data_IF_129482602916
#
_entry.id   IF_129482602916
#
_cell.length_a   1.000
_cell.length_b   1.000
_cell.length_c   1.000
_cell.angle_alpha   90.00
_cell.angle_beta   90.00
_cell.angle_gamma   90.00
#
_symmetry.space_group_name_H-M   'P 1'
#
loop_
_entity.id
_entity.type
_entity.pdbx_description
1 polymer ?
#
# COMPACT_ATOMS: atom_id res chain seq x y z
N UNK A 1 -9.84 -4.06 20.79
CA UNK A 1 -11.01 -3.44 21.26
C UNK A 1 -12.76 -4.34 21.83
N UNK A 2 -12.16 -4.85 22.13
CA UNK A 2 -14.04 -6.30 23.10
C UNK A 2 -14.88 -6.10 21.98
N UNK A 3 -14.99 -5.49 20.96
CA UNK A 3 -16.22 -5.81 19.76
C UNK A 3 -16.34 -7.49 19.32
N UNK A 4 -17.36 -7.69 19.69
CA UNK A 4 -17.71 -9.03 19.30
C UNK A 4 -17.79 -9.23 17.58
N UNK A 5 -17.50 -10.46 16.95
CA UNK A 5 -17.42 -10.17 15.40
C UNK A 5 -17.40 -11.76 15.28
N UNK A 6 -18.09 -12.29 14.03
CA UNK A 6 -18.32 -13.27 13.39
C UNK A 6 -17.32 -13.61 12.56
N UNK A 7 -17.31 -15.00 12.61
CA UNK A 7 -16.00 -15.77 11.26
C UNK A 7 -17.36 -16.91 10.57
N UNK A 8 -17.32 -16.82 9.01
CA UNK A 8 -18.65 -17.06 8.58
C UNK A 8 -18.08 -18.43 8.47
N UNK A 9 -19.04 -19.48 8.46
CA UNK A 9 -18.87 -20.48 7.81
C UNK A 9 -17.95 -20.49 6.76
N UNK A 10 -17.87 -20.39 5.49
CA UNK A 10 -17.00 -20.58 4.30
C UNK A 10 -15.79 -19.89 4.80
N UNK A 11 -15.56 -19.36 5.82
CA UNK A 11 -13.94 -18.70 5.95
C UNK A 11 -13.14 -19.69 6.65
N UNK A 12 -13.38 -20.50 7.51
CA UNK A 12 -13.25 -21.90 8.06
C UNK A 12 -12.58 -22.90 6.89
N UNK A 13 -13.29 -22.61 5.98
CA UNK A 13 -12.47 -23.63 4.92
C UNK A 13 -11.09 -23.06 4.21
N UNK A 14 -11.15 -21.33 4.23
CA UNK A 14 -9.86 -20.80 3.68
C UNK A 14 -8.86 -21.10 4.93
N UNK A 15 -9.10 -21.06 6.15
CA UNK A 15 -8.37 -21.54 7.36
C UNK A 15 -7.73 -22.70 7.12
N UNK A 16 -7.96 -23.68 7.20
CA UNK A 16 -7.94 -25.61 7.21
C UNK A 16 -7.24 -25.44 6.00
N UNK A 17 -7.45 -24.83 4.65
CA UNK A 17 -6.95 -25.16 3.71
C UNK A 17 -5.08 -24.33 3.52
N UNK A 18 -5.10 -23.36 4.62
CA UNK A 18 -3.78 -23.11 4.71
C UNK A 18 -2.89 -22.97 6.08
N UNK A 19 -4.00 -23.95 7.08
CA UNK A 19 -3.44 -24.82 8.28
C UNK A 19 -3.06 -23.80 9.48
N UNK A 20 -3.92 -22.61 9.50
CA UNK A 20 -3.97 -21.52 10.81
C UNK A 20 -5.64 -21.59 11.49
N UNK A 21 -5.00 -21.34 12.79
CA UNK A 21 -6.89 -21.09 13.48
C UNK A 21 -7.36 -19.73 13.24
N UNK A 22 -8.69 -20.00 13.29
CA UNK A 22 -9.76 -18.67 13.04
C UNK A 22 -8.90 -17.81 13.79
N UNK A 23 -9.21 -16.52 13.42
CA UNK A 23 -8.85 -15.21 14.01
C UNK A 23 -9.67 -15.17 15.02
N UNK A 24 -8.71 -14.32 16.22
CA UNK A 24 -9.30 -13.85 17.30
C UNK A 24 -9.63 -12.66 17.37
N UNK A 25 -8.92 -12.01 16.90
CA UNK A 25 -9.19 -10.58 17.10
C UNK A 25 -9.86 -10.03 15.28
N UNK A 26 -10.98 -9.19 15.61
CA UNK A 26 -11.95 -8.59 14.64
C UNK A 26 -11.24 -8.22 13.31
N UNK A 27 -11.94 -7.99 12.60
CA UNK A 27 -11.08 -6.91 11.19
C UNK A 27 -10.37 -6.20 11.09
N UNK A 28 -11.26 -5.09 11.87
CA UNK A 28 -10.06 -3.52 12.31
C UNK A 28 -9.13 -4.00 13.30
N UNK A 29 -8.99 -4.73 14.23
CA UNK A 29 -7.89 -4.81 15.14
C UNK A 29 -6.84 -5.87 14.00
N UNK A 30 -7.27 -6.24 13.42
CA UNK A 30 -6.18 -7.06 12.58
C UNK A 30 -5.45 -6.24 11.19
N UNK A 31 -6.26 -5.36 10.67
CA UNK A 31 -5.69 -4.18 9.93
C UNK A 31 -4.40 -3.52 10.61
N UNK A 32 -5.03 -2.77 12.20
CA UNK A 32 -4.19 -2.14 13.16
C UNK A 32 -2.83 -3.31 13.47
N UNK A 33 -3.03 -3.89 13.35
CA UNK A 33 -1.98 -4.80 13.83
C UNK A 33 -1.00 -4.96 12.34
N UNK A 34 -1.22 -4.61 11.17
CA UNK A 34 -0.55 -5.35 10.31
C UNK A 34 0.22 -3.71 9.91
N UNK A 35 -0.62 -2.77 10.49
CA UNK A 35 -0.46 -1.49 10.30
C UNK A 35 0.90 -0.78 11.10
N UNK A 36 1.18 -1.12 12.37
CA UNK A 36 2.39 -1.48 13.46
C UNK A 36 3.54 -1.59 13.08
N UNK A 37 3.62 -2.73 11.37
CA UNK A 37 4.88 -2.60 10.84
C UNK A 37 5.23 -1.62 9.23
N UNK A 38 4.46 -1.20 9.27
CA UNK A 38 4.44 0.37 8.17
C UNK A 38 5.25 1.81 8.90
N UNK A 39 5.62 2.58 8.21
CA UNK A 39 6.07 3.71 8.39
C UNK A 39 6.43 4.32 7.27
N UNK A 40 5.10 4.49 6.17
CA UNK A 40 5.80 4.96 4.53
C UNK A 40 5.72 6.87 4.60
N UNK A 41 5.24 7.47 5.66
CA UNK A 41 5.29 9.09 5.31
C UNK A 41 6.53 9.46 6.15
N UNK A 42 6.43 9.01 7.54
CA UNK A 42 7.32 9.78 8.50
C UNK A 42 8.33 9.22 8.17
N UNK A 43 9.81 10.36 7.62
CA UNK A 43 11.13 10.28 7.49
C UNK A 43 11.91 11.28 8.62
N UNK A 44 13.26 10.54 8.71
CA UNK A 44 13.70 10.68 9.94
C UNK A 44 15.42 10.90 9.45
N UNK A 45 15.77 12.10 9.96
CA UNK A 45 17.13 12.02 9.51
C UNK A 45 18.30 11.13 10.48
N UNK A 46 19.14 9.97 10.35
CA UNK A 46 19.81 9.73 11.49
C UNK A 46 20.96 8.99 10.83
N UNK A 47 22.15 8.48 11.18
CA UNK A 47 23.26 8.11 10.89
C UNK A 47 22.97 6.71 10.50
N UNK A 48 23.64 5.80 8.98
CA UNK A 48 23.47 4.89 9.05
C UNK A 48 24.78 4.21 9.85
N UNK A 49 23.80 2.58 10.41
CA UNK A 49 24.80 2.57 11.10
C UNK A 49 26.04 1.39 10.47
N UNK A 50 25.67 1.32 9.57
CA UNK A 50 26.86 0.32 8.62
C UNK A 50 28.14 1.91 8.40
N UNK A 51 27.92 2.85 8.23
CA UNK A 51 28.50 3.63 7.10
C UNK A 51 29.18 4.72 7.76
N UNK A 52 28.50 5.13 8.84
CA UNK A 52 28.40 6.22 9.68
C UNK A 52 27.59 7.22 9.12
N UNK A 53 27.20 7.38 8.08
CA UNK A 53 26.89 8.73 6.86
C UNK A 53 25.57 9.13 7.34
N UNK A 54 25.17 10.04 7.37
CA UNK A 54 23.85 10.58 7.39
C UNK A 54 23.03 10.16 6.33
N UNK A 55 21.42 9.78 6.77
CA UNK A 55 20.34 9.20 5.94
C UNK A 55 18.91 9.30 5.81
N UNK A 56 18.35 9.27 5.36
CA UNK A 56 16.49 9.68 5.53
C UNK A 56 16.14 7.81 5.90
N UNK A 57 15.36 7.69 7.01
CA UNK A 57 15.36 6.85 7.33
C UNK A 57 13.88 6.64 7.71
N UNK A 58 13.28 5.94 7.54
CA UNK A 58 11.66 5.31 8.37
C UNK A 58 11.41 5.08 9.55
N UNK A 59 12.74 4.88 10.22
CA UNK A 59 13.03 4.38 11.53
C UNK A 59 13.67 5.80 12.49
N UNK A 60 12.99 6.21 13.22
CA UNK A 60 13.82 7.33 14.46
C UNK A 60 14.93 7.17 14.95
N UNK A 61 16.02 7.98 15.28
CA UNK A 61 17.34 8.17 16.06
C UNK A 61 17.05 7.34 17.26
N UNK A 62 15.97 7.37 17.91
CA UNK A 62 15.61 6.37 19.03
C UNK A 62 15.05 5.17 19.26
N UNK A 63 15.15 4.54 17.31
CA UNK A 63 14.17 2.99 17.44
C UNK A 63 15.40 2.28 17.84
N UNK A 64 15.11 1.08 18.42
CA UNK A 64 16.39 -0.17 19.04
C UNK A 64 16.31 -0.59 17.90
N UNK A 65 16.87 -0.17 16.30
CA UNK A 65 17.39 -1.29 15.99
C UNK A 65 18.14 -0.60 14.88
N UNK A 66 19.48 -1.47 14.19
CA UNK A 66 20.48 -1.08 13.15
C UNK A 66 19.54 -0.58 12.11
N UNK A 67 20.23 0.55 11.87
CA UNK A 67 19.99 0.75 10.07
C UNK A 67 20.53 0.37 9.37
N UNK A 68 20.62 0.41 8.14
CA UNK A 68 21.51 0.15 7.09
C UNK A 68 21.04 1.49 5.91
N UNK A 69 21.60 2.12 5.10
CA UNK A 69 21.69 2.68 4.31
C UNK A 69 20.98 1.95 2.92
N UNK A 70 19.87 2.12 2.37
CA UNK A 70 19.34 1.11 1.22
C UNK A 70 20.53 0.72 0.18
N UNK A 71 21.51 0.88 -0.13
CA UNK A 71 22.64 0.55 -0.89
C UNK A 71 23.32 -0.10 -0.61
N UNK A 72 23.70 -0.08 0.99
CA UNK A 72 24.65 -0.92 2.06
C UNK A 72 23.26 -2.30 2.01
N UNK A 73 22.34 -2.32 2.38
CA UNK A 73 21.51 -3.09 2.42
C UNK A 73 21.72 -4.32 1.63
N UNK A 74 20.98 -3.68 0.09
CA UNK A 74 20.90 -4.31 -0.62
C UNK A 74 22.48 -5.03 -1.11
N UNK A 75 23.64 -4.75 -1.05
CA UNK A 75 24.31 -5.23 -1.11
C UNK A 75 25.04 -6.40 -0.39
N UNK A 76 26.21 -7.11 -1.12
CA UNK A 76 26.69 -8.04 -0.60
C UNK A 76 28.09 -7.92 0.75
N UNK A 77 27.85 -6.54 1.40
CA UNK A 77 28.87 -6.29 2.21
C UNK A 77 28.67 -6.12 3.62
N UNK A 78 26.67 -7.47 3.61
CA UNK A 78 26.74 -7.83 4.76
C UNK A 78 25.67 -9.25 4.32
N UNK A 79 25.69 -10.02 5.47
CA UNK A 79 24.84 -11.32 5.33
C UNK A 79 23.55 -11.34 6.49
N UNK A 80 21.88 -11.70 5.71
CA UNK A 80 21.44 -11.87 7.09
C UNK A 80 21.55 -13.27 7.84
N UNK A 81 22.27 -13.92 7.01
CA UNK A 81 22.82 -15.62 7.73
C UNK A 81 23.59 -15.34 9.24
N UNK A 82 24.13 -14.31 9.13
CA UNK A 82 25.41 -14.19 10.10
C UNK A 82 24.40 -14.14 11.45
N UNK A 83 23.21 -13.42 11.23
CA UNK A 83 22.45 -13.30 12.43
C UNK A 83 21.61 -14.35 13.18
N UNK A 84 21.28 -15.31 11.81
CA UNK A 84 20.62 -16.74 12.47
C UNK A 84 21.20 -17.67 13.43
N UNK A 85 20.23 -17.89 14.30
CA UNK A 85 20.11 -18.63 15.27
C UNK A 85 19.38 -19.80 15.88
N UNK A 86 19.77 -20.94 16.72
CA UNK A 86 19.14 -22.27 16.34
C UNK A 86 17.74 -21.71 16.88
N UNK A 87 17.10 -22.68 16.82
CA UNK A 87 15.44 -22.36 17.41
C UNK A 87 15.83 -22.97 19.15
N UNK A 88 15.37 -22.49 20.13
CA UNK A 88 15.21 -22.87 21.50
C UNK A 88 14.47 -23.02 22.00
N UNK A 89 14.15 -24.43 22.23
CA UNK A 89 12.49 -25.02 22.73
C UNK A 89 12.30 -24.85 24.47
N UNK A 90 13.22 -23.79 25.09
CA UNK A 90 13.00 -23.45 26.44
C UNK A 90 12.42 -22.11 26.28
N UNK A 91 11.95 -21.05 25.30
CA UNK A 91 11.94 -19.94 25.08
C UNK A 91 10.73 -20.03 23.97
N UNK A 92 9.83 -18.76 24.00
CA UNK A 92 8.81 -19.01 23.19
C UNK A 92 9.22 -17.94 21.80
N UNK A 93 8.39 -18.71 20.87
CA UNK A 93 9.43 -18.17 19.28
C UNK A 93 9.45 -16.94 19.22
N UNK A 94 7.69 -16.46 19.75
CA UNK A 94 8.08 -14.51 19.42
C UNK A 94 9.37 -14.21 20.68
N UNK A 95 9.54 -14.47 21.60
CA UNK A 95 10.83 -13.94 22.58
C UNK A 95 12.35 -14.07 21.47
N UNK A 96 11.95 -15.34 20.82
CA UNK A 96 13.32 -15.70 19.75
C UNK A 96 13.27 -14.50 18.68
N UNK A 97 11.84 -14.52 17.92
CA UNK A 97 11.61 -13.56 16.90
C UNK A 97 11.70 -11.71 17.09
N UNK A 98 11.30 -11.46 17.91
CA UNK A 98 11.53 -10.18 18.39
C UNK A 98 13.13 -10.22 18.60
N UNK A 99 13.99 -11.12 19.31
CA UNK A 99 15.52 -10.77 19.29
C UNK A 99 15.91 -11.18 17.78
N UNK A 100 15.64 -11.60 17.05
CA UNK A 100 16.11 -11.32 15.66
C UNK A 100 15.97 -10.16 15.06
N UNK A 101 14.09 -9.98 15.33
CA UNK A 101 14.20 -7.95 14.63
C UNK A 101 15.13 -6.97 15.38
N UNK A 102 14.89 -7.06 16.56
CA UNK A 102 16.34 -5.94 17.13
C UNK A 102 17.40 -6.22 16.74
N UNK A 103 18.16 -7.41 16.32
CA UNK A 103 20.00 -7.51 16.02
C UNK A 103 20.14 -7.22 14.93
N UNK A 104 19.06 -7.72 13.98
CA UNK A 104 19.53 -7.79 12.21
C UNK A 104 19.20 -5.94 11.85
N UNK A 105 20.31 -5.79 11.14
CA UNK A 105 19.78 -4.40 10.71
C UNK A 105 18.66 -4.29 9.75
N UNK A 106 17.98 -3.18 9.49
CA UNK A 106 16.85 -2.87 8.60
C UNK A 106 17.29 -2.30 7.71
N UNK A 107 16.44 -2.10 6.36
CA UNK A 107 16.43 -0.93 5.40
C UNK A 107 15.95 0.27 5.77
N UNK A 108 16.84 1.26 5.36
CA UNK A 108 16.65 2.82 5.86
C UNK A 108 15.43 3.11 5.39
N UNK A 109 14.85 2.99 3.88
CA UNK A 109 13.93 3.03 3.07
C UNK A 109 13.37 2.13 1.95
N UNK A 110 12.49 2.12 1.67
CA UNK A 110 11.68 1.38 0.42
C UNK A 110 11.89 2.23 -0.95
N UNK A 111 12.98 2.12 -1.66
CA UNK A 111 12.87 3.16 -3.03
C UNK A 111 14.02 2.33 -3.76
N UNK A 112 13.54 2.96 -5.18
CA UNK A 112 14.56 2.33 -6.20
C UNK A 112 14.49 3.54 -7.40
N UNK A 113 15.87 3.77 -7.92
CA UNK A 113 16.28 4.49 -8.94
C UNK A 113 15.04 6.32 -8.98
N UNK A 114 15.37 7.02 -8.14
CA UNK A 114 15.56 8.42 -7.82
C UNK A 114 16.40 9.36 -7.85
N UNK A 115 15.91 10.10 -8.55
CA UNK A 115 17.02 11.17 -8.55
C UNK A 115 16.28 12.98 -8.42
N UNK A 116 17.34 13.40 -7.21
CA UNK A 116 16.50 14.84 -6.96
C UNK A 116 15.35 14.91 -6.40
N UNK A 117 15.36 13.50 -5.10
CA UNK A 117 13.97 12.82 -4.76
C UNK A 117 14.22 12.26 -3.32
N UNK A 118 14.83 13.06 -2.59
CA UNK A 118 15.57 12.32 -1.48
C UNK A 118 14.31 12.35 0.20
N UNK A 119 13.64 13.08 -0.22
CA UNK A 119 12.31 12.91 1.19
C UNK A 119 11.23 12.08 0.57
N UNK A 120 11.66 11.12 -0.04
CA UNK A 120 10.61 10.35 -0.77
C UNK A 120 10.78 8.80 -0.31
N UNK A 121 9.66 7.57 -0.12
CA UNK A 121 9.80 6.08 0.66
C UNK A 121 8.84 5.64 -0.61
N UNK A 122 8.48 4.37 -0.27
CA UNK A 122 7.86 2.97 -0.86
C UNK A 122 8.02 3.99 -2.21
N UNK A 123 8.53 4.11 -3.35
CA UNK A 123 8.88 4.62 -4.43
C UNK A 123 9.60 4.38 -5.34
N UNK A 124 9.33 4.44 -6.59
CA UNK A 124 10.51 3.91 -7.85
C UNK A 124 11.00 4.90 -9.34
N UNK A 125 11.84 5.22 -9.65
CA UNK A 125 11.67 5.87 -10.84
C UNK A 125 10.91 7.19 -10.66
N UNK A 126 11.61 8.07 -9.33
CA UNK A 126 11.40 8.99 -9.45
C UNK A 126 12.22 10.05 -10.24
N UNK A 127 11.97 11.42 -10.20
CA UNK A 127 12.87 12.82 -10.74
C UNK A 127 12.10 13.49 -9.72
N UNK A 128 13.06 14.60 -9.40
CA UNK A 128 12.57 16.09 -8.72
C UNK A 128 11.72 16.39 -7.81
N UNK A 129 11.19 15.28 -7.15
CA UNK A 129 9.96 14.95 -6.34
C UNK A 129 10.23 15.41 -5.24
N UNK A 130 9.47 15.48 -4.57
CA UNK A 130 9.61 15.97 -2.51
C UNK A 130 8.20 15.56 -2.04
N UNK A 131 8.33 14.49 -0.80
CA UNK A 131 7.62 14.78 -0.22
C UNK A 131 6.23 13.12 -0.88
N UNK A 132 7.30 12.63 -1.88
CA UNK A 132 6.16 11.69 -2.72
C UNK A 132 6.46 10.49 -2.16
N UNK A 133 5.09 9.68 -1.70
CA UNK A 133 4.88 8.31 -1.29
C UNK A 133 3.68 6.93 -1.66
N UNK A 134 4.58 6.01 -1.93
CA UNK A 134 3.71 5.11 -2.81
C UNK A 134 3.65 5.02 -4.10
N UNK A 135 4.26 5.39 -4.99
CA UNK A 135 4.11 6.45 -6.13
C UNK A 135 5.56 5.81 -7.09
N UNK A 136 5.10 5.63 -8.42
CA UNK A 136 6.15 5.22 -9.43
C UNK A 136 6.21 6.03 -10.89
N UNK A 137 6.86 6.33 -11.62
CA UNK A 137 7.06 6.41 -12.92
C UNK A 137 6.68 7.81 -12.91
N UNK A 138 7.25 9.30 -12.13
CA UNK A 138 6.49 10.38 -11.81
C UNK A 138 7.97 11.46 -11.27
N UNK A 139 7.30 12.75 -12.15
CA UNK A 139 8.55 13.57 -12.52
C UNK A 139 8.11 15.03 -11.78
N UNK A 140 8.75 15.65 -11.34
CA UNK A 140 8.78 17.10 -10.91
C UNK A 140 7.24 17.58 -10.04
N UNK A 141 7.50 16.46 -9.10
CA UNK A 141 5.82 15.97 -8.22
C UNK A 141 6.57 16.81 -6.89
N UNK A 142 5.10 17.03 -5.97
CA UNK A 142 5.49 16.63 -4.68
C UNK A 142 4.18 17.15 -3.69
N UNK A 143 4.33 16.49 -2.19
CA UNK A 143 3.85 16.29 -1.74
C UNK A 143 2.06 15.62 -1.78
N UNK A 144 2.33 14.24 -2.69
CA UNK A 144 1.67 13.61 -3.22
C UNK A 144 1.86 12.28 -2.93
N UNK A 145 0.55 11.02 -2.91
CA UNK A 145 0.43 9.41 -2.86
C UNK A 145 -0.03 8.91 -3.51
N UNK A 146 0.84 7.75 -4.06
CA UNK A 146 0.06 7.04 -5.24
C UNK A 146 -0.24 7.22 -6.73
N UNK A 147 1.18 8.08 -7.07
CA UNK A 147 1.52 8.89 -8.00
C UNK A 147 1.83 7.55 -9.09
N UNK A 148 1.36 7.45 -10.56
CA UNK A 148 1.39 6.70 -11.06
C UNK A 148 1.46 7.33 -12.52
N UNK A 149 2.76 7.12 -13.43
CA UNK A 149 3.12 8.12 -14.44
C UNK A 149 2.72 9.50 -14.93
N UNK A 150 2.83 10.36 -13.39
CA UNK A 150 2.86 11.64 -13.18
C UNK A 150 3.75 12.71 -13.32
N UNK A 151 3.25 13.75 -14.14
CA UNK A 151 4.06 14.77 -13.74
C UNK A 151 3.76 15.89 -13.42
N UNK A 152 4.39 17.27 -12.41
CA UNK A 152 3.82 18.47 -12.66
C UNK A 152 2.81 18.13 -11.61
N UNK A 153 2.58 17.58 -10.78
CA UNK A 153 1.65 17.38 -9.80
C UNK A 153 1.73 17.54 -8.08
N UNK A 154 1.03 18.32 -7.36
CA UNK A 154 1.05 18.79 -6.06
C UNK A 154 -0.18 18.49 -5.48
N UNK A 155 -0.26 18.61 -4.06
CA UNK A 155 -1.30 17.97 -3.38
C UNK A 155 -2.16 17.47 -3.91
N UNK A 156 -1.90 15.88 -4.22
CA UNK A 156 -2.62 15.07 -5.10
C UNK A 156 -2.54 13.86 -4.50
N UNK A 157 -3.48 12.90 -4.72
CA UNK A 157 -3.28 11.29 -4.12
C UNK A 157 -4.36 10.45 -5.40
N UNK A 158 -3.61 9.30 -5.61
CA UNK A 158 -4.43 8.31 -6.24
C UNK A 158 -4.59 8.39 -7.94
N UNK A 159 -3.16 9.38 -8.29
CA UNK A 159 -3.49 10.01 -9.95
C UNK A 159 -2.98 8.73 -10.91
N UNK A 160 -3.53 8.75 -12.04
CA UNK A 160 -2.45 7.90 -12.93
C UNK A 160 -2.41 8.43 -14.36
N UNK A 161 -1.43 8.65 -15.36
CA UNK A 161 -0.82 9.21 -15.75
C UNK A 161 -1.75 10.75 -16.07
N UNK A 162 -1.30 11.53 -14.83
CA UNK A 162 -1.86 13.04 -15.14
C UNK A 162 -0.34 14.21 -15.01
N UNK A 163 -0.91 15.11 -16.11
CA UNK A 163 -0.24 16.01 -15.75
C UNK A 163 -0.76 17.67 -15.90
N UNK A 164 0.06 18.04 -14.83
CA UNK A 164 0.27 19.84 -14.25
C UNK A 164 -1.66 19.31 -13.42
N UNK A 165 -1.35 18.96 -12.12
CA UNK A 165 -2.95 18.59 -11.20
C UNK A 165 -2.09 19.28 -10.34
N UNK A 166 -3.32 19.77 -9.43
CA UNK A 166 -3.33 21.32 -8.07
C UNK A 166 -4.48 20.26 -7.34
N UNK A 167 -4.52 19.82 -6.14
CA UNK A 167 -5.13 19.21 -5.53
C UNK A 167 -6.37 18.43 -5.98
N UNK A 168 -6.00 17.23 -6.32
CA UNK A 168 -6.51 16.57 -7.49
C UNK A 168 -6.48 14.83 -6.68
N UNK A 169 -7.40 14.15 -6.54
CA UNK A 169 -7.69 13.24 -6.31
C UNK A 169 -8.67 11.88 -6.87
N UNK A 170 -7.99 10.66 -7.05
CA UNK A 170 -8.68 10.06 -8.03
C UNK A 170 -9.02 10.42 -9.42
N UNK A 171 -7.59 10.67 -10.12
CA UNK A 171 -7.94 11.21 -11.48
C UNK A 171 -7.32 10.21 -12.18
N UNK A 172 -7.95 10.40 -13.64
CA UNK A 172 -6.61 9.23 -14.12
C UNK A 172 -6.93 9.76 -15.67
N UNK A 173 -5.62 9.46 -16.07
CA UNK A 173 -5.49 10.44 -17.77
C UNK A 173 -5.96 11.67 -17.92
N UNK A 174 -5.50 12.88 -16.98
CA UNK A 174 -6.06 14.10 -17.17
C UNK A 174 -4.81 15.12 -17.27
N UNK A 175 -5.03 15.89 -17.87
CA UNK A 175 -4.02 16.78 -18.15
C UNK A 175 -4.85 18.60 -17.79
N UNK A 176 -4.16 19.41 -17.27
CA UNK A 176 -4.43 20.14 -16.43
C UNK A 176 -5.70 20.02 -15.37
N UNK A 177 -5.93 19.25 -14.67
CA UNK A 177 -6.88 18.97 -13.19
C UNK A 177 -6.60 19.97 -11.90
N UNK A 178 -6.85 20.66 -11.90
CA UNK A 178 -7.29 21.53 -10.72
C UNK A 178 -8.85 21.95 -9.98
N UNK A 179 -8.13 21.11 -8.59
CA UNK A 179 -9.24 20.95 -7.39
C UNK A 179 -10.17 19.88 -8.02
N UNK A 180 -10.03 19.06 -8.74
CA UNK A 180 -11.05 18.05 -9.33
C UNK A 180 -10.27 16.27 -8.80
N UNK A 181 -12.16 16.05 -8.53
CA UNK A 181 -11.63 14.74 -8.36
C UNK A 181 -12.81 13.74 -9.01
N UNK A 182 -12.53 12.25 -8.87
CA UNK A 182 -13.02 11.07 -9.54
C UNK A 182 -13.45 11.61 -10.82
N UNK A 183 -12.57 12.48 -11.86
CA UNK A 183 -12.06 12.45 -13.13
C UNK A 183 -11.49 11.97 -14.15
N UNK A 184 -11.90 11.46 -15.28
CA UNK A 184 -11.45 10.25 -15.86
C UNK A 184 -11.51 11.28 -17.61
N UNK A 185 -9.86 10.84 -18.39
CA UNK A 185 -10.02 11.37 -19.52
C UNK A 185 -10.65 12.47 -19.86
N UNK A 186 -10.12 13.72 -18.74
CA UNK A 186 -10.45 14.96 -18.75
C UNK A 186 -9.43 16.29 -19.08
N UNK A 187 -9.61 17.10 -19.99
CA UNK A 187 -8.49 18.06 -20.08
C UNK A 187 -9.29 19.48 -19.70
N UNK A 188 -8.18 20.41 -19.34
CA UNK A 188 -8.86 21.57 -18.65
C UNK A 188 -9.81 22.18 -17.71
N UNK A 189 -10.02 21.12 -16.83
CA UNK A 189 -10.73 20.95 -15.93
C UNK A 189 -10.02 21.84 -14.32
N UNK A 190 -11.43 22.43 -13.96
CA UNK A 190 -11.10 22.98 -12.70
C UNK A 190 -12.78 23.06 -12.03
N UNK A 191 -12.20 22.85 -10.03
CA UNK A 191 -13.36 22.09 -9.31
C UNK A 191 -14.70 21.18 -9.89
N UNK A 192 -14.16 20.00 -10.81
CA UNK A 192 -15.08 19.14 -11.19
C UNK A 192 -14.87 17.46 -10.48
N UNK A 193 -15.93 17.30 -10.05
CA UNK A 193 -16.45 16.02 -9.66
C UNK A 193 -17.20 14.94 -10.18
N UNK A 194 -16.66 13.86 -10.21
CA UNK A 194 -17.49 12.54 -11.25
C UNK A 194 -17.90 12.90 -12.50
N UNK A 195 -16.84 13.09 -13.08
CA UNK A 195 -16.50 13.54 -14.66
C UNK A 195 -16.09 12.40 -15.24
N UNK A 196 -16.16 12.59 -16.73
CA UNK A 196 -15.61 11.81 -17.26
C UNK A 196 -16.15 12.46 -18.97
N UNK A 197 -14.86 12.48 -19.79
CA UNK A 197 -14.00 12.65 -21.26
C UNK A 197 -15.32 14.25 -21.01
N UNK A 198 -14.17 14.95 -20.25
CA UNK A 198 -14.76 16.74 -19.98
C UNK A 198 -13.74 17.49 -20.88
N UNK A 199 -13.87 18.25 -21.26
CA UNK A 199 -12.79 19.23 -22.36
C UNK A 199 -13.36 20.82 -21.71
N UNK A 200 -12.40 21.66 -21.34
CA UNK A 200 -12.79 23.20 -20.70
C UNK A 200 -13.78 23.07 -20.16
N UNK A 201 -13.81 22.84 -18.73
CA UNK A 201 -15.25 22.46 -17.65
C UNK A 201 -14.65 23.34 -16.77
N UNK A 202 -16.00 23.90 -15.75
CA UNK A 202 -15.55 24.37 -14.34
C UNK A 202 -16.66 24.27 -13.60
N UNK A 203 -16.28 23.75 -12.78
CA UNK A 203 -17.59 23.56 -11.29
C UNK A 203 -18.72 22.43 -11.90
N UNK A 204 -18.23 21.53 -12.29
CA UNK A 204 -19.07 20.45 -12.99
C UNK A 204 -19.24 19.18 -12.37
N UNK A 205 -20.31 18.84 -12.24
CA UNK A 205 -20.92 17.45 -11.56
C UNK A 205 -21.57 16.45 -12.13
N UNK A 206 -20.72 15.45 -12.23
CA UNK A 206 -21.62 13.88 -13.15
C UNK A 206 -21.89 14.02 -14.45
N UNK A 207 -21.15 15.15 -15.24
CA UNK A 207 -20.89 14.87 -16.71
C UNK A 207 -20.18 14.26 -17.63
N UNK A 208 -20.74 13.39 -18.18
CA UNK A 208 -20.24 13.00 -19.08
C UNK A 208 -20.19 13.71 -20.64
N UNK A 209 -18.50 13.36 -21.56
CA UNK A 209 -18.75 14.16 -23.33
C UNK A 209 -19.13 15.69 -23.06
N UNK A 210 -18.88 16.17 -22.64
CA UNK A 210 -18.78 17.95 -22.11
C UNK A 210 -17.79 18.63 -22.58
N UNK A 211 -18.11 19.73 -23.42
CA UNK A 211 -17.17 20.64 -23.60
C UNK A 211 -17.79 22.28 -23.82
N UNK A 212 -17.02 22.68 -22.86
CA UNK A 212 -17.18 24.59 -22.45
C UNK A 212 -18.48 24.60 -21.91
N UNK A 213 -18.35 24.00 -20.44
CA UNK A 213 -19.89 23.73 -19.32
C UNK A 213 -18.88 24.21 -18.02
N UNK A 214 -19.81 25.38 -17.59
CA UNK A 214 -19.41 26.10 -16.16
C UNK A 214 -20.57 25.64 -15.52
N UNK A 215 -21.30 25.17 -14.05
CA UNK A 215 -21.93 24.58 -12.87
C UNK A 215 -22.81 24.07 -14.02
N UNK A 216 -22.82 23.25 -14.69
CA UNK A 216 -23.48 21.81 -15.53
C UNK A 216 -23.71 22.60 -17.11
N UNK A 217 -23.84 23.74 -17.19
CA UNK A 217 -24.74 24.67 -17.72
C UNK A 217 -23.28 24.60 -19.31
N UNK A 218 -24.30 24.41 -20.42
CA UNK A 218 -23.05 24.96 -21.54
C UNK A 218 -23.29 26.32 -22.10
N UNK A 219 -21.99 26.52 -22.92
CA UNK A 219 -21.19 27.82 -22.79
C UNK A 219 -20.98 27.91 -24.56
N UNK A 220 -21.14 29.01 -25.50
CA UNK A 220 -20.21 29.11 -26.49
C UNK A 220 -18.39 29.07 -26.28
N UNK A 221 -17.38 28.43 -26.83
CA UNK A 221 -16.23 28.13 -26.79
C UNK A 221 -15.24 29.97 -26.17
N UNK A 222 -16.39 31.05 -26.95
CA UNK A 222 -15.83 32.56 -26.34
C UNK A 222 -16.75 32.63 -25.30
N UNK A 223 -17.90 32.71 -25.16
CA UNK A 223 -18.83 32.72 -23.95
C UNK A 223 -17.92 32.22 -22.39
N UNK A 224 -17.44 31.14 -22.83
CA UNK A 224 -17.08 29.93 -21.59
C UNK A 224 -15.69 30.86 -20.83
N UNK A 225 -14.74 31.26 -22.10
CA UNK A 225 -13.40 32.19 -21.49
C UNK A 225 -13.97 33.07 -21.08
N UNK A 226 -14.58 33.78 -21.58
CA UNK A 226 -15.04 35.60 -20.81
C UNK A 226 -16.14 35.38 -19.37
N UNK A 227 -16.62 34.09 -19.01
CA UNK A 227 -16.93 33.98 -18.23
C UNK A 227 -16.13 33.43 -17.06
N UNK A 228 -14.98 32.64 -17.26
CA UNK A 228 -14.60 32.40 -16.66
C UNK A 228 -13.35 33.30 -16.09
N UNK A 229 -12.60 34.49 -16.87
CA UNK A 229 -12.28 35.59 -16.62
C UNK A 229 -13.18 36.43 -15.54
N UNK A 230 -14.12 36.01 -15.32
CA UNK A 230 -14.96 37.27 -14.59
C UNK A 230 -15.18 36.60 -12.94
N UNK A 231 -14.69 35.46 -13.15
CA UNK A 231 -14.08 34.66 -11.34
C UNK A 231 -13.20 35.27 -10.98
N UNK A 232 -12.00 35.64 -11.54
CA UNK A 232 -10.64 36.37 -11.04
C UNK A 232 -10.51 35.56 -10.01
N UNK A 233 -9.89 34.01 -10.01
CA UNK A 233 -9.41 33.47 -9.21
C UNK A 233 -8.15 33.57 -8.52
N UNK A 234 -7.19 34.62 -9.37
CA UNK A 234 -6.01 34.86 -8.44
C UNK A 234 -6.14 35.60 -6.84
N UNK A 235 -6.97 36.29 -6.94
CA UNK A 235 -7.71 36.68 -5.61
C UNK A 235 -8.34 35.52 -4.41
N UNK A 236 -7.24 35.23 -3.58
CA UNK A 236 -7.73 34.44 -2.93
C UNK A 236 -9.14 34.85 -1.89
N UNK A 237 -9.71 36.16 -2.01
CA UNK A 237 -11.11 36.03 -1.60
C UNK A 237 -12.03 35.21 -2.57
N UNK A 238 -11.79 35.93 -3.58
CA UNK A 238 -12.86 35.10 -4.52
C UNK A 238 -12.74 33.95 -4.81
N UNK A 239 -11.28 33.08 -4.61
CA UNK A 239 -11.12 31.27 -4.74
C UNK A 239 -12.44 30.78 -4.12
N UNK A 240 -11.97 31.54 -2.53
CA UNK A 240 -12.68 30.78 -1.43
C UNK A 240 -14.26 30.97 -1.74
N UNK A 241 -14.84 32.18 -2.19
CA UNK A 241 -16.25 32.64 -2.34
C UNK A 241 -16.66 31.39 -3.44
N UNK A 242 -15.92 31.30 -4.65
CA UNK A 242 -16.25 30.12 -5.72
C UNK A 242 -16.22 28.56 -5.01
N UNK A 243 -15.00 28.32 -4.27
CA UNK A 243 -14.55 27.27 -3.45
C UNK A 243 -16.75 26.82 -2.67
N UNK A 244 -16.97 27.80 -1.86
CA UNK A 244 -17.74 27.50 -0.99
C UNK A 244 -19.33 27.26 -1.85
N UNK A 245 -19.19 28.19 -3.01
CA UNK A 245 -20.31 27.79 -4.23
C UNK A 245 -20.25 26.56 -4.90
N UNK A 246 -18.86 26.30 -5.51
CA UNK A 246 -19.29 24.54 -5.47
C UNK A 246 -19.72 23.80 -4.88
N UNK A 247 -19.05 23.66 -3.85
CA UNK A 247 -19.49 23.00 -2.13
C UNK A 247 -21.06 22.87 -2.17
N UNK A 248 -21.53 24.12 -2.48
CA UNK A 248 -23.14 23.77 -1.99
C UNK A 248 -23.86 23.36 -3.53
N UNK A 249 -23.09 23.75 -4.51
CA UNK A 249 -23.72 23.26 -5.99
C UNK A 249 -23.78 21.65 -6.10
N UNK A 250 -22.54 20.88 -5.46
CA UNK A 250 -22.50 19.78 -5.45
C UNK A 250 -23.40 18.73 -5.02
N UNK A 251 -23.91 19.57 -3.51
CA UNK A 251 -24.97 19.28 -2.43
C UNK A 251 -26.06 18.86 -3.08
N UNK A 252 -26.69 19.61 -4.44
CA UNK A 252 -27.43 19.06 -5.30
C UNK A 252 -27.84 17.57 -6.30
N UNK A 253 -26.51 17.41 -6.00
CA UNK A 253 -26.24 16.07 -7.14
C UNK A 253 -26.48 14.95 -5.90
N UNK A 254 -26.57 13.56 -7.32
CA UNK A 254 -26.93 12.46 -6.06
C UNK A 254 -25.52 12.01 -6.00
N UNK A 255 -24.81 11.24 -4.92
CA UNK A 255 -23.76 10.54 -4.62
C UNK A 255 -23.63 9.49 -5.09
N UNK A 256 -22.44 8.26 -5.79
CA UNK A 256 -22.70 7.02 -6.03
C UNK A 256 -22.74 6.45 -4.46
N UNK A 257 -23.57 5.74 -4.24
CA UNK A 257 -23.50 4.55 -3.38
C UNK A 257 -21.77 4.16 -3.25
N UNK A 258 -21.51 3.48 -3.82
CA UNK A 258 -20.18 2.77 -4.56
C UNK A 258 -19.81 2.98 -5.66
N UNK A 259 -18.29 2.73 -5.77
CA UNK A 259 -17.85 2.84 -7.17
C UNK A 259 -16.86 1.55 -6.91
N UNK A 260 -17.41 1.03 -8.25
CA UNK A 260 -17.70 -0.80 -8.69
C UNK A 260 -18.10 -0.62 -10.15
N UNK A 261 -17.39 -1.61 -10.76
CA UNK A 261 -17.50 -2.38 -12.21
C UNK A 261 -17.13 -3.16 -12.37
N UNK A 262 -18.07 -3.91 -13.55
CA UNK A 262 -18.04 -5.20 -13.67
C UNK A 262 -17.40 -6.78 -12.71
N UNK A 263 -18.22 -6.25 -11.72
CA UNK A 263 -17.51 -7.64 -10.16
C UNK A 263 -19.18 -8.53 -10.27
N UNK A 264 -19.08 -9.25 -9.46
CA UNK A 264 -19.98 -10.41 -9.06
C UNK A 264 -19.53 -10.83 -7.32
N UNK A 265 -20.57 -10.57 -6.66
CA UNK A 265 -20.62 -10.85 -5.29
C UNK A 265 -18.91 -10.19 -4.73
N UNK A 266 -19.80 -8.69 -3.93
CA UNK A 266 -18.83 -7.79 -3.66
C UNK A 266 -19.40 -7.09 -2.10
N UNK A 267 -18.74 -6.45 -1.37
CA UNK A 267 -18.97 -5.83 -0.42
C UNK A 267 -17.73 -5.07 -0.70
N UNK A 268 -17.74 -3.30 -0.45
CA UNK A 268 -16.65 -2.45 -0.28
C UNK A 268 -17.39 -1.23 -1.24
N UNK A 269 -15.69 -1.04 -1.35
CA UNK A 269 -15.42 0.50 -2.18
C UNK A 269 -14.55 0.28 -3.49
N UNK A 270 -14.46 1.14 -4.65
CA UNK A 270 -13.51 0.89 -5.53
C UNK A 270 -13.23 -0.29 -6.28
N UNK A 271 -13.72 -1.25 -6.10
CA UNK A 271 -13.52 -2.53 -6.80
C UNK A 271 -13.64 -2.76 -8.18
N UNK A 272 -13.26 -3.38 -8.66
CA UNK A 272 -12.95 -3.43 -10.27
C UNK A 272 -12.55 -4.64 -11.01
N UNK A 273 -13.71 -5.15 -11.66
CA UNK A 273 -13.43 -6.24 -12.43
C UNK A 273 -13.29 -7.93 -11.60
N UNK A 274 -13.96 -7.83 -10.53
CA UNK A 274 -13.73 -8.99 -9.17
C UNK A 274 -14.94 -9.71 -8.61
N UNK A 275 -14.57 -10.84 -8.47
CA UNK A 275 -15.85 -12.22 -7.74
C UNK A 275 -15.47 -12.16 -6.81
N UNK A 276 -16.44 -12.38 -5.60
CA UNK A 276 -15.99 -13.30 -4.56
C UNK A 276 -15.31 -12.03 -3.36
N UNK A 277 -15.38 -10.62 -3.39
CA UNK A 277 -14.48 -9.77 -2.89
C UNK A 277 -15.66 -9.29 -1.38
N UNK A 278 -14.95 -9.30 -0.50
CA UNK A 278 -15.88 -9.01 0.91
C UNK A 278 -15.37 -8.17 1.83
N UNK A 279 -15.78 -6.94 2.35
CA UNK A 279 -14.99 -5.86 2.93
C UNK A 279 -13.78 -5.62 2.64
N UNK A 280 -13.64 -5.08 1.39
CA UNK A 280 -12.18 -4.92 0.43
C UNK A 280 -12.73 -3.38 0.18
N UNK A 281 -11.16 -2.93 0.01
CA UNK A 281 -11.46 -1.19 -0.83
C UNK A 281 -9.93 -1.69 -1.72
N UNK A 282 -10.40 -0.55 -2.36
CA UNK A 282 -9.49 -0.50 -3.74
C UNK A 282 -8.46 -1.60 -4.61
N UNK A 283 -9.34 -2.19 -4.56
CA UNK A 283 -9.14 -3.89 -5.40
C UNK A 283 -9.34 -3.42 -7.15
N UNK A 284 -8.54 -4.29 -7.94
CA UNK A 284 -8.87 -4.48 -9.18
C UNK A 284 -8.17 -5.94 -9.78
N UNK A 285 -9.19 -6.69 -10.65
CA UNK A 285 -8.96 -7.98 -10.92
C UNK A 285 -9.05 -8.73 -9.70
N UNK A 286 -9.64 -8.71 -8.36
CA UNK A 286 -9.79 -9.64 -7.41
C UNK A 286 -10.43 -10.67 -7.31
N UNK A 287 -10.36 -11.74 -6.88
CA UNK A 287 -10.91 -13.17 -7.02
C UNK A 287 -11.02 -14.16 -5.63
N UNK A 288 -11.71 -14.11 -5.06
CA UNK A 288 -11.94 -14.97 -3.77
C UNK A 288 -11.16 -14.00 -1.95
N UNK A 289 -11.37 -12.62 -2.22
CA UNK A 289 -10.73 -12.14 -1.27
C UNK A 289 -11.30 -11.72 -0.51
N UNK A 290 -10.69 -11.45 1.05
CA UNK A 290 -11.82 -11.04 1.98
C UNK A 290 -10.89 -10.32 2.98
N UNK A 291 -11.36 -8.46 3.71
CA UNK A 291 -10.85 -7.86 4.16
C UNK A 291 -9.67 -7.21 3.97
N UNK A 292 -8.90 -7.29 2.70
CA UNK A 292 -7.94 -6.78 1.73
C UNK A 292 -8.35 -5.38 1.20
N UNK A 293 -7.09 -4.74 1.30
CA UNK A 293 -7.00 -3.20 0.85
C UNK A 293 -5.66 -3.03 -0.70
N UNK A 294 -5.75 -2.26 -1.23
CA UNK A 294 -4.83 -1.71 -2.29
C UNK A 294 -4.37 -3.02 -2.98
N UNK A 295 -5.06 -4.12 -3.11
CA UNK A 295 -4.81 -5.17 -4.62
C UNK A 295 -5.10 -5.34 -5.89
N UNK A 296 -3.81 -5.86 -6.62
CA UNK A 296 -4.27 -5.61 -8.09
C UNK A 296 -3.70 -4.56 -8.51
N UNK A 297 -2.69 -3.97 -8.76
CA UNK A 297 -1.98 -2.58 -9.15
C UNK A 297 -0.80 -3.69 -9.76
N UNK A 298 -1.19 -3.64 -11.17
CA UNK A 298 -0.57 -4.54 -12.85
C UNK A 298 -0.77 -6.19 -12.78
N UNK A 299 -1.80 -6.82 -11.67
CA UNK A 299 -2.00 -7.63 -12.09
C UNK A 299 -3.35 -8.46 -11.24
N UNK A 300 -3.97 -9.47 -11.47
CA UNK A 300 -5.11 -10.38 -10.20
C UNK A 300 -4.40 -10.45 -9.37
N UNK A 301 -5.50 -10.49 -8.10
CA UNK A 301 -5.21 -11.24 -6.94
C UNK A 301 -5.96 -12.70 -6.34
N UNK A 302 -5.63 -13.77 -6.43
CA UNK A 302 -6.68 -14.36 -5.92
C UNK A 302 -6.66 -15.18 -4.16
N UNK A 303 -7.25 -15.84 -3.81
CA UNK A 303 -7.44 -16.31 -2.68
C UNK A 303 -6.63 -16.24 -1.47
N UNK A 304 -6.65 -14.64 -1.07
CA UNK A 304 -6.06 -13.34 -0.05
C UNK A 304 -7.09 -13.37 1.13
N UNK A 305 -6.69 -13.66 2.74
CA UNK A 305 -7.77 -12.71 3.42
C UNK A 305 -6.33 -11.94 4.45
N UNK A 306 -7.15 -10.85 4.62
CA UNK A 306 -6.41 -9.69 5.32
C UNK A 306 -4.97 -9.73 4.90
N UNK A 307 -5.34 -8.82 3.98
CA UNK A 307 -3.73 -8.82 2.83
C UNK A 307 -3.92 -7.09 2.41
N UNK A 308 -3.08 -6.63 2.63
CA UNK A 308 -2.59 -4.90 2.25
C UNK A 308 -1.52 -4.56 1.61
N UNK A 309 -1.79 -3.99 0.63
CA UNK A 309 -1.08 -3.70 -0.82
C UNK A 309 -0.55 -4.58 -1.45
N UNK A 310 -0.34 -4.36 -2.84
CA UNK A 310 0.50 -5.16 -3.88
C UNK A 310 0.02 -5.96 -4.19
N UNK A 311 0.22 -7.40 -3.60
CA UNK A 311 -0.76 -8.75 -4.15
C UNK A 311 -0.59 -9.39 -5.52
N UNK A 312 0.13 -9.17 -6.25
CA UNK A 312 -0.37 -9.38 -7.65
C UNK A 312 -0.29 -10.75 -8.01
N UNK A 313 -1.07 -11.40 -8.35
CA UNK A 313 -0.99 -12.67 -8.31
C UNK A 313 -1.27 -13.77 -7.61
N UNK A 314 -1.65 -12.74 -6.18
CA UNK A 314 -1.21 -13.73 -5.12
C UNK A 314 -2.15 -14.87 -4.53
N UNK A 315 -1.69 -15.65 -4.01
CA UNK A 315 -2.71 -17.18 -3.98
C UNK A 315 -2.47 -17.59 -2.34
N UNK A 316 -3.34 -17.99 -1.47
CA UNK A 316 -3.29 -18.60 0.00
C UNK A 316 -2.47 -17.55 0.61
N UNK A 317 -2.71 -15.90 0.46
CA UNK A 317 -2.09 -15.16 1.44
C UNK A 317 -3.21 -14.51 2.73
N UNK A 318 -2.38 -14.60 4.29
CA UNK A 318 -2.93 -14.54 4.65
C UNK A 318 -2.28 -13.71 5.94
N UNK A 319 -3.07 -12.56 6.71
CA UNK A 319 -2.24 -11.46 7.81
C UNK A 319 -0.77 -10.55 6.99
N UNK A 320 -0.79 -10.66 5.89
CA UNK A 320 0.29 -9.97 5.64
C UNK A 320 -0.04 -8.57 4.84
N UNK A 321 1.23 -7.96 4.63
CA UNK A 321 1.60 -6.75 4.34
C UNK A 321 2.90 -6.57 3.44
N UNK A 322 2.04 -5.55 2.45
CA UNK A 322 3.47 -5.39 1.19
C UNK A 322 3.71 -6.38 0.47
N UNK A 323 3.31 -7.29 0.12
CA UNK A 323 4.03 -8.53 -0.54
C UNK A 323 3.34 -8.49 -2.10
N UNK A 324 4.15 -8.88 -2.65
CA UNK A 324 3.70 -9.03 -4.10
C UNK A 324 4.56 -9.60 -5.28
N UNK A 325 4.50 -9.53 -6.41
CA UNK A 325 5.49 -10.24 -7.22
C UNK A 325 5.72 -11.66 -7.49
N UNK A 326 4.46 -12.60 -8.21
CA UNK A 326 5.20 -13.90 -7.96
C UNK A 326 5.06 -14.47 -6.56
N UNK A 327 4.00 -14.26 -5.60
CA UNK A 327 4.24 -14.94 -4.34
C UNK A 327 3.10 -16.00 -3.97
N UNK A 328 3.46 -16.58 -2.98
CA UNK A 328 1.90 -18.07 -2.98
C UNK A 328 2.52 -18.76 -1.19
N UNK A 329 1.84 -19.16 -0.68
CA UNK A 329 1.40 -19.44 0.51
C UNK A 329 2.08 -18.59 1.80
N UNK A 330 1.67 -17.05 1.99
CA UNK A 330 2.48 -16.00 2.84
C UNK A 330 1.67 -16.43 3.87
N UNK A 331 1.99 -16.56 4.98
CA UNK A 331 1.32 -16.24 6.65
C UNK A 331 2.31 -15.12 7.02
N UNK A 332 1.38 -13.91 7.97
CA UNK A 332 2.04 -13.21 8.50
C UNK A 332 3.48 -12.95 8.16
N UNK A 333 3.24 -11.76 6.89
CA UNK A 333 4.61 -11.83 6.31
C UNK A 333 4.38 -10.19 5.80
N UNK A 334 5.73 -9.77 5.76
CA UNK A 334 5.69 -7.84 5.53
C UNK A 334 6.81 -7.69 4.74
N UNK A 335 6.79 -7.08 3.41
CA UNK A 335 7.50 -6.83 2.57
C UNK A 335 8.22 -7.88 2.29
N UNK A 336 7.78 -8.97 1.68
CA UNK A 336 8.41 -10.17 1.08
C UNK A 336 7.98 -10.35 -0.30
N UNK A 337 9.25 -10.30 -1.20
CA UNK A 337 8.68 -10.17 -2.39
C UNK A 337 10.44 -9.96 -3.43
N UNK A 338 10.45 -10.09 -4.81
CA UNK A 338 9.63 -11.18 -5.35
C UNK A 338 9.82 -12.73 -5.13
N UNK A 339 9.21 -13.25 -6.15
CA UNK A 339 9.35 -15.04 -6.37
C UNK A 339 9.40 -15.43 -4.32
N UNK A 340 8.41 -15.36 -3.99
CA UNK A 340 8.42 -16.01 -2.70
C UNK A 340 7.74 -17.40 -2.27
N UNK A 341 7.80 -17.59 -2.19
CA UNK A 341 6.75 -19.21 -1.81
C UNK A 341 6.82 -20.02 -0.18
N UNK A 342 6.12 -19.90 0.49
CA UNK A 342 5.76 -20.70 1.87
C UNK A 342 6.36 -20.12 2.31
N UNK A 343 5.92 -18.66 3.29
CA UNK A 343 6.68 -17.82 4.10
C UNK A 343 5.87 -17.94 5.27
N UNK A 344 6.25 -17.77 6.56
CA UNK A 344 5.70 -17.85 7.79
C UNK A 344 6.79 -16.87 8.57
N UNK A 345 5.93 -15.96 9.36
CA UNK A 345 6.56 -15.10 10.23
C UNK A 345 7.82 -14.50 9.29
N UNK A 346 8.11 -14.28 7.94
CA UNK A 346 8.92 -13.78 7.90
C UNK A 346 8.56 -12.00 7.19
N UNK A 347 9.68 -11.33 6.98
CA UNK A 347 10.03 -9.84 7.00
C UNK A 347 11.12 -10.06 6.15
N UNK A 348 11.05 -9.31 4.84
CA UNK A 348 11.93 -8.78 3.80
C UNK A 348 12.94 -9.41 3.43
N UNK A 349 12.02 -10.51 3.00
CA UNK A 349 12.09 -11.78 2.27
C UNK A 349 12.45 -11.48 1.07
N UNK A 350 13.36 -12.11 -0.40
CA UNK A 350 13.03 -12.28 -1.88
C UNK A 350 13.70 -13.27 -2.43
N UNK A 351 13.03 -13.96 -3.55
CA UNK A 351 13.72 -14.92 -3.85
C UNK A 351 13.82 -15.79 -3.27
N UNK A 352 12.93 -16.33 -1.97
CA UNK A 352 13.19 -17.35 -1.34
C UNK A 352 11.50 -18.18 -0.64
N UNK A 353 12.42 -18.93 -0.11
CA UNK A 353 10.91 -20.48 -0.27
C UNK A 353 11.28 -21.00 1.00
N UNK A 354 10.34 -21.76 1.98
CA UNK A 354 10.59 -22.18 3.03
C UNK A 354 11.21 -21.98 4.27
N UNK A 355 10.14 -20.18 4.44
CA UNK A 355 11.22 -19.86 5.35
C UNK A 355 10.15 -19.52 7.02
N UNK A 356 10.54 -20.08 7.80
CA UNK A 356 9.56 -19.61 9.09
C UNK A 356 10.45 -18.87 10.21
N UNK A 357 9.88 -17.34 10.32
CA UNK A 357 10.87 -16.34 11.20
C UNK A 357 11.84 -16.18 10.90
N UNK A 358 11.79 -15.36 9.21
CA UNK A 358 13.35 -15.24 8.71
C UNK A 358 13.40 -13.24 8.68
N UNK A 359 13.96 -12.80 8.72
CA UNK A 359 14.41 -11.53 8.33
C UNK A 359 15.53 -11.34 6.96
N UNK A 360 15.00 -10.58 5.92
CA UNK A 360 16.24 -10.33 5.35
C UNK A 360 16.86 -11.04 4.37
N UNK A 361 16.90 -12.02 4.19
CA UNK A 361 17.05 -13.07 3.39
C UNK A 361 16.42 -13.27 2.26
N UNK A 362 17.60 -13.45 1.16
CA UNK A 362 17.45 -13.56 -0.27
C UNK A 362 18.00 -14.44 -0.88
N UNK A 363 17.13 -15.15 -1.69
CA UNK A 363 17.15 -16.25 -2.66
C UNK A 363 18.01 -17.79 -1.46
N UNK A 364 17.25 -17.92 -0.52
CA UNK A 364 17.54 -18.61 0.64
C UNK A 364 16.01 -19.69 0.49
N UNK A 365 16.64 -21.27 1.03
CA UNK A 365 15.51 -21.82 1.54
C UNK A 365 15.76 -22.54 2.75
N UNK A 366 14.61 -23.48 3.13
CA UNK A 366 14.88 -23.84 4.48
C UNK A 366 15.28 -23.54 5.76
N UNK A 367 15.56 -22.12 6.28
CA UNK A 367 15.45 -21.56 7.12
C UNK A 367 14.19 -21.35 8.29
N UNK A 368 14.88 -21.50 9.33
CA UNK A 368 14.49 -20.89 10.34
C UNK A 368 15.30 -19.83 11.39
N UNK A 369 14.84 -19.14 11.45
CA UNK A 369 15.27 -17.94 12.23
C UNK A 369 16.24 -17.61 11.87
N UNK A 370 16.74 -17.29 10.47
CA UNK A 370 17.62 -17.07 9.43
C UNK A 370 19.04 -18.27 9.83
N UNK A 371 18.32 -19.13 10.25
CA UNK A 371 19.42 -20.06 10.19
C UNK A 371 18.89 -21.31 9.31
N UNK A 372 20.33 -22.22 8.26
CA UNK A 372 20.28 -22.29 7.10
C UNK A 372 19.64 -24.53 7.93
N UNK A 373 19.10 -25.04 7.44
CA UNK A 373 18.73 -26.60 8.00
C UNK A 373 18.90 -27.34 6.13
N UNK A 374 18.95 -28.58 6.42
CA UNK A 374 18.13 -29.62 5.41
C UNK A 374 17.23 -29.39 5.10
N UNK A 375 16.61 -29.98 3.83
CA UNK A 375 15.16 -29.93 3.58
C UNK A 375 14.07 -30.97 5.09
N UNK A 376 14.87 -31.85 5.25
CA UNK A 376 14.04 -32.76 6.31
C UNK A 376 13.81 -32.55 7.53
N UNK A 377 15.70 -31.70 7.92
CA UNK A 377 15.79 -30.65 9.01
C UNK A 377 14.62 -29.91 9.21
N UNK A 378 14.11 -29.12 8.29
CA UNK A 378 13.05 -28.32 8.33
C UNK A 378 11.61 -28.62 8.11
N UNK A 379 11.43 -29.81 7.28
CA UNK A 379 9.99 -30.62 7.66
C UNK A 379 9.60 -30.93 8.50
N UNK A 380 10.82 -31.70 9.48
CA UNK A 380 10.61 -32.09 10.93
C UNK A 380 10.30 -30.96 11.95
N UNK A 381 11.68 -29.92 11.72
CA UNK A 381 11.36 -28.84 12.50
C UNK A 381 10.57 -28.03 12.61
N UNK A 382 9.78 -27.56 11.84
CA UNK A 382 8.60 -26.69 11.48
C UNK A 382 7.50 -26.52 12.29
N UNK A 383 7.00 -28.42 12.35
CA UNK A 383 5.85 -28.85 13.08
C UNK A 383 6.21 -28.39 14.29
N UNK A 384 7.00 -29.54 14.80
CA UNK A 384 7.23 -29.24 16.15
C UNK A 384 7.56 -27.73 16.51
N UNK A 385 7.75 -26.86 16.25
CA UNK A 385 7.58 -25.35 16.50
C UNK A 385 6.31 -25.18 16.37
N UNK A 386 5.42 -24.93 15.53
CA UNK A 386 4.11 -24.63 15.38
C UNK A 386 3.38 -25.29 17.05
N UNK A 387 3.80 -26.21 16.96
CA UNK A 387 3.24 -27.27 18.23
C UNK A 387 3.61 -26.22 19.93
N UNK A 388 5.28 -26.34 19.29
CA UNK A 388 5.89 -25.56 20.80
C UNK A 388 5.08 -24.33 21.06
N UNK A 389 4.81 -23.30 19.72
CA UNK A 389 4.05 -22.13 19.62
C UNK A 389 2.84 -22.24 20.57
N UNK A 390 2.15 -23.18 20.27
CA UNK A 390 0.72 -23.70 21.27
C UNK A 390 1.18 -23.90 22.83
N UNK A 391 2.20 -25.15 23.24
CA UNK A 391 2.45 -25.46 24.25
C UNK A 391 2.93 -24.18 25.17
N UNK A 392 3.83 -23.28 24.38
CA UNK A 392 4.25 -22.04 25.33
C UNK A 392 4.16 -21.03 24.11
N UNK A 393 3.18 -20.33 24.79
CA UNK A 393 2.74 -19.45 24.24
C UNK A 393 3.03 -17.70 24.46
N UNK A 394 3.80 -16.89 23.82
CA UNK A 394 3.93 -15.60 24.23
C UNK A 394 3.22 -14.96 24.93
N UNK A 395 3.16 -14.27 26.21
CA UNK A 395 2.80 -13.61 27.17
C UNK A 395 3.25 -12.54 26.93
N UNK A 396 2.85 -11.31 26.80
CA UNK A 396 3.18 -9.70 26.47
C UNK A 396 2.83 -9.63 28.29
N UNK A 397 3.52 -8.01 28.63
CA UNK A 397 3.07 -7.31 30.27
C UNK A 397 2.21 -7.27 30.62
N UNK A 398 0.95 -7.26 29.46
CA UNK A 398 -0.11 -7.38 29.60
C UNK A 398 -1.01 -8.79 30.32
N UNK A 399 -0.59 -9.59 29.75
CA UNK A 399 -1.37 -10.82 29.99
C UNK A 399 -1.86 -11.48 28.94
#
# INVERSE_FOLDING_TARGET
CQKEFTVEPEDFEFYEKIKVPAPTFCPECRIIRRMCFKNERSLYKRKCDFSGKEIFSMFSKTAPVKVYNRDIWWSDKWDSMDYGKEYNFNKPFFEQFKNLILNIPWVSRSIINIIGSDYCNNAGNLKNCYLIFGSNYSEDSCYAVNLSYCNDCVDSEDLTNCEISYEGFLNKKCYQAFFSSHCENSYNIIFCHECNNLTNCFGCINLRNKSYYIFNKPYSKEEYFKQLDTFNLGLFKNFNEIKKKIEQFRLKFPVKYKHANYNSQITGDYIYNSKKVFNCYCINKGENLKFCQYLGFGGGCKDSYDHYRWGMGSELIYESSSCGSNISALQFCCSCFPNCVNLTYSIHCGSSSNLFGCIGLRHKQYCILNKQYTKEEYEELVPKIIEHMNSMPFIDKKG
#
